data_IF_189992434456
#
_entry.id   IF_189992434456
#
_cell.length_a   1.000
_cell.length_b   1.000
_cell.length_c   1.000
_cell.angle_alpha   90.00
_cell.angle_beta   90.00
_cell.angle_gamma   90.00
#
_symmetry.space_group_name_H-M   'P 1'
#
loop_
_entity.id
_entity.type
_entity.pdbx_description
1 polymer ?
#
# COMPACT_ATOMS: atom_id res chain seq x y z
N UNK A 1 -27.44 11.40 9.66
CA UNK A 1 -28.93 10.32 9.83
C UNK A 1 -28.81 9.82 11.78
N UNK A 2 -30.00 9.88 11.93
CA UNK A 2 -29.97 8.88 13.05
C UNK A 2 -31.06 8.27 13.16
N UNK A 3 -31.57 6.93 13.30
CA UNK A 3 -32.89 6.04 13.40
C UNK A 3 -32.54 5.03 14.18
N UNK A 4 -34.11 4.86 15.05
CA UNK A 4 -34.73 4.08 15.92
C UNK A 4 -34.90 3.07 15.27
N UNK A 5 -34.68 1.62 15.42
CA UNK A 5 -35.34 0.11 14.76
C UNK A 5 -35.51 -0.08 16.10
N UNK A 6 -36.49 -1.49 16.25
CA UNK A 6 -36.93 -2.48 17.01
C UNK A 6 -36.13 -3.43 16.15
N UNK A 7 -35.60 -4.41 16.97
CA UNK A 7 -35.23 -5.78 16.28
C UNK A 7 -36.41 -6.31 16.56
N UNK A 8 -36.32 -7.19 15.36
CA UNK A 8 -37.38 -8.00 14.52
C UNK A 8 -37.10 -9.57 15.06
N UNK A 9 -35.93 -9.90 15.47
CA UNK A 9 -34.84 -10.94 15.54
C UNK A 9 -33.62 -10.65 16.79
N UNK A 10 -33.95 -10.28 18.51
CA UNK A 10 -33.77 -9.95 19.12
C UNK A 10 -32.13 -10.77 19.64
N UNK A 11 -31.88 -11.73 18.68
CA UNK A 11 -30.33 -11.93 18.28
C UNK A 11 -29.61 -11.60 17.67
N UNK A 12 -29.91 -11.22 16.19
CA UNK A 12 -29.41 -10.60 15.20
C UNK A 12 -29.79 -9.21 14.76
N UNK A 13 -28.25 -8.50 14.55
CA UNK A 13 -28.78 -7.39 14.42
C UNK A 13 -28.68 -7.18 12.08
N UNK A 14 -29.55 -5.95 11.81
CA UNK A 14 -29.75 -5.88 10.72
C UNK A 14 -28.65 -5.50 9.48
N UNK A 15 -27.44 -5.88 10.17
CA UNK A 15 -26.32 -5.32 9.13
C UNK A 15 -25.67 -6.49 8.92
N UNK A 16 -24.88 -6.38 7.71
CA UNK A 16 -24.14 -7.72 6.65
C UNK A 16 -22.62 -7.73 7.46
N UNK A 17 -22.45 -8.41 7.31
CA UNK A 17 -20.78 -8.99 7.87
C UNK A 17 -20.08 -7.67 7.61
N UNK A 18 -19.34 -7.30 8.49
CA UNK A 18 -18.45 -6.32 8.24
C UNK A 18 -18.62 -5.29 7.53
N UNK A 19 -19.49 -4.56 7.86
CA UNK A 19 -20.14 -2.85 7.64
C UNK A 19 -19.88 -1.94 8.66
N UNK A 20 -20.05 -1.97 9.75
CA UNK A 20 -20.24 -1.44 10.91
C UNK A 20 -18.72 -0.81 11.43
N UNK A 21 -18.45 0.53 11.29
CA UNK A 21 -17.07 0.99 11.76
C UNK A 21 -16.58 1.13 13.19
N UNK A 22 -17.96 1.53 14.32
CA UNK A 22 -18.21 1.90 15.53
C UNK A 22 -19.65 0.73 16.45
N UNK A 23 -19.47 0.20 17.06
CA UNK A 23 -20.59 -0.38 17.49
C UNK A 23 -20.65 0.08 19.36
N UNK A 24 -21.38 0.90 19.50
CA UNK A 24 -21.97 1.75 20.86
C UNK A 24 -22.61 0.29 21.57
N UNK A 25 -22.25 -0.21 23.09
CA UNK A 25 -23.31 -0.75 23.40
C UNK A 25 -23.90 -0.68 25.18
N UNK A 26 -24.78 -0.17 25.40
CA UNK A 26 -25.18 0.62 26.58
C UNK A 26 -25.89 -0.67 27.53
N UNK A 27 -26.56 -1.67 26.36
CA UNK A 27 -27.38 -2.85 27.00
C UNK A 27 -27.16 -3.76 25.77
N UNK A 28 -26.68 -5.11 26.71
CA UNK A 28 -26.35 -6.14 25.26
C UNK A 28 -27.98 -7.00 24.92
N UNK A 29 -28.69 -6.93 25.91
CA UNK A 29 -30.32 -8.01 25.39
C UNK A 29 -29.63 -9.32 24.93
N UNK A 30 -30.07 -9.89 24.42
CA UNK A 30 -30.01 -11.10 23.90
C UNK A 30 -29.06 -11.55 22.88
N UNK A 31 -28.65 -10.22 22.34
CA UNK A 31 -27.36 -10.25 20.93
C UNK A 31 -26.01 -11.44 22.00
N UNK A 32 -25.85 -11.86 20.93
CA UNK A 32 -24.84 -12.26 21.01
C UNK A 32 -23.31 -12.05 20.78
N UNK A 33 -21.83 -12.10 21.69
CA UNK A 33 -20.68 -11.15 21.21
C UNK A 33 -20.34 -11.35 19.94
N UNK A 34 -20.62 -12.61 19.26
CA UNK A 34 -19.54 -13.02 17.72
C UNK A 34 -21.02 -12.33 16.81
N UNK A 35 -21.94 -12.07 17.08
CA UNK A 35 -23.14 -11.08 16.40
C UNK A 35 -22.41 -9.47 15.88
N UNK A 36 -21.82 -8.90 17.45
CA UNK A 36 -21.23 -7.84 17.21
C UNK A 36 -20.00 -7.58 16.39
N UNK A 37 -19.36 -8.85 16.50
CA UNK A 37 -17.94 -9.33 16.16
C UNK A 37 -18.16 -9.29 14.55
N UNK A 38 -19.55 -10.03 14.21
CA UNK A 38 -20.00 -10.27 12.80
C UNK A 38 -20.16 -9.08 11.94
N UNK A 39 -21.23 -7.77 12.61
CA UNK A 39 -21.16 -7.05 11.84
C UNK A 39 -19.92 -5.64 12.12
N UNK A 40 -18.69 -5.51 12.99
CA UNK A 40 -17.95 -4.94 12.85
C UNK A 40 -17.15 -5.26 11.29
N UNK A 41 -16.48 -3.75 10.91
CA UNK A 41 -15.36 -4.01 10.06
C UNK A 41 -14.31 -4.68 10.85
N UNK A 42 -13.15 -5.55 9.57
CA UNK A 42 -11.80 -5.37 10.67
C UNK A 42 -11.19 -4.29 11.19
N UNK A 43 -10.25 -4.23 12.46
CA UNK A 43 -9.91 -3.29 13.03
C UNK A 43 -11.04 -2.61 13.39
N UNK A 44 -12.67 -2.31 13.20
CA UNK A 44 -13.46 -1.49 14.02
C UNK A 44 -13.92 -1.72 15.15
N UNK A 45 -14.12 -0.69 15.95
CA UNK A 45 -14.36 -0.59 17.46
C UNK A 45 -15.70 -0.70 17.98
N UNK A 46 -15.49 -1.78 18.97
CA UNK A 46 -16.74 -1.96 20.03
C UNK A 46 -16.58 -1.26 20.94
N UNK A 47 -17.52 -0.11 21.79
CA UNK A 47 -17.36 0.90 22.87
C UNK A 47 -18.72 -0.01 23.49
N UNK A 48 -18.10 -0.96 24.61
CA UNK A 48 -19.20 -1.41 25.59
C UNK A 48 -18.93 -0.99 27.09
N UNK A 49 -19.86 0.02 27.30
CA UNK A 49 -20.65 0.89 28.87
C UNK A 49 -20.52 -0.48 29.56
N UNK A 50 -20.38 0.21 30.85
CA UNK A 50 -20.31 -0.77 32.33
C UNK A 50 -21.55 -1.60 32.31
N UNK A 51 -23.08 -0.78 31.97
CA UNK A 51 -24.27 -1.52 32.17
C UNK A 51 -24.19 -3.10 30.70
N UNK A 52 -23.54 -2.70 30.14
CA UNK A 52 -23.84 -3.48 28.97
C UNK A 52 -23.72 -5.36 30.02
N UNK A 53 -23.02 -5.16 30.45
CA UNK A 53 -22.82 -6.85 31.37
C UNK A 53 -21.73 -7.41 30.38
N UNK A 54 -20.87 -7.01 29.24
CA UNK A 54 -19.91 -7.22 29.15
C UNK A 54 -18.21 -6.84 30.12
N UNK A 55 -17.90 -8.04 29.51
CA UNK A 55 -16.24 -8.24 30.29
C UNK A 55 -15.29 -8.30 29.48
N UNK A 56 -13.57 -8.24 30.18
CA UNK A 56 -12.98 -8.86 29.15
C UNK A 56 -12.69 -9.90 28.96
N UNK A 57 -13.09 -11.06 29.64
CA UNK A 57 -13.36 -12.34 29.49
C UNK A 57 -14.25 -12.34 27.97
N UNK A 58 -15.82 -11.94 28.38
CA UNK A 58 -16.68 -12.33 27.12
C UNK A 58 -16.12 -11.85 25.83
N UNK A 59 -15.49 -10.16 25.86
CA UNK A 59 -15.03 -10.16 24.40
C UNK A 59 -13.87 -10.70 23.61
N UNK A 60 -13.04 -11.53 24.87
CA UNK A 60 -11.97 -11.98 24.33
C UNK A 60 -12.35 -13.41 23.93
N UNK A 61 -13.49 -14.37 24.37
CA UNK A 61 -14.36 -15.44 24.01
C UNK A 61 -15.14 -15.21 22.68
N UNK A 62 -15.63 -13.73 22.52
CA UNK A 62 -16.09 -13.62 21.09
C UNK A 62 -15.32 -13.14 20.16
N UNK A 63 -13.99 -13.34 20.19
CA UNK A 63 -12.69 -13.17 19.14
C UNK A 63 -12.58 -11.81 19.38
N UNK A 64 -12.75 -10.58 19.92
CA UNK A 64 -12.20 -9.70 19.72
C UNK A 64 -10.71 -9.62 20.45
N UNK A 65 -9.91 -8.49 19.62
CA UNK A 65 -8.77 -8.51 20.24
C UNK A 65 -8.17 -6.57 20.92
N UNK A 66 -7.41 -6.28 21.08
CA UNK A 66 -6.83 -5.12 22.12
C UNK A 66 -8.15 -4.38 22.82
N UNK A 67 -8.23 -5.36 23.82
CA UNK A 67 -9.25 -4.70 24.76
C UNK A 67 -8.31 -4.04 25.89
N UNK A 68 -8.99 -2.80 25.96
CA UNK A 68 -8.70 -1.86 27.30
C UNK A 68 -10.31 -1.55 28.13
N UNK A 69 -10.23 -0.89 29.44
CA UNK A 69 -10.98 -0.57 30.18
C UNK A 69 -10.63 1.21 30.11
N UNK A 70 -11.52 2.29 29.84
CA UNK A 70 -11.15 3.57 30.03
C UNK A 70 -11.77 3.41 31.91
N UNK A 71 -11.44 4.87 32.41
CA UNK A 71 -11.51 5.42 33.66
C UNK A 71 -13.09 5.04 34.47
N UNK A 72 -14.12 5.32 33.38
CA UNK A 72 -15.37 5.24 33.80
C UNK A 72 -15.83 4.12 33.52
N UNK A 73 -14.95 3.11 33.19
CA UNK A 73 -15.20 1.66 33.20
C UNK A 73 -15.90 1.11 32.14
N UNK A 74 -15.98 1.62 31.00
CA UNK A 74 -15.99 1.53 29.80
C UNK A 74 -14.84 0.60 29.15
N UNK A 75 -15.61 -0.43 28.31
CA UNK A 75 -14.63 -1.35 27.69
C UNK A 75 -14.72 -1.03 26.20
N UNK A 76 -13.07 -0.95 25.74
CA UNK A 76 -12.94 -0.55 24.04
C UNK A 76 -12.72 -1.74 23.75
N UNK A 77 -12.90 -2.24 22.59
CA UNK A 77 -12.44 -3.87 22.30
C UNK A 77 -12.33 -3.74 20.89
N UNK A 78 -11.44 -4.29 19.81
CA UNK A 78 -11.29 -4.18 18.18
C UNK A 78 -11.37 -5.59 17.75
N UNK A 79 -11.95 -5.83 16.49
CA UNK A 79 -12.23 -6.89 15.42
C UNK A 79 -10.63 -7.12 15.06
N UNK A 80 -10.83 -8.34 15.02
CA UNK A 80 -9.14 -8.74 14.41
C UNK A 80 -8.98 -8.19 12.76
N UNK A 81 -8.00 -8.25 12.43
CA UNK A 81 -7.36 -8.22 10.72
C UNK A 81 -7.55 -9.99 10.58
N UNK A 82 -8.52 -9.93 9.80
CA UNK A 82 -8.73 -11.87 8.91
C UNK A 82 -7.24 -11.97 8.39
N UNK A 83 -6.75 -13.30 8.54
CA UNK A 83 -5.06 -14.26 8.71
C UNK A 83 -5.21 -13.98 7.38
N UNK A 84 -6.31 -14.57 6.33
CA UNK A 84 -6.70 -14.63 5.17
C UNK A 84 -6.93 -13.60 4.40
N UNK A 85 -7.16 -12.32 4.74
CA UNK A 85 -6.71 -11.18 4.00
C UNK A 85 -5.64 -10.33 3.46
N UNK A 86 -5.02 -10.14 2.55
CA UNK A 86 -3.65 -9.36 2.33
C UNK A 86 -3.67 -7.97 1.78
N UNK A 87 -2.77 -7.33 1.46
CA UNK A 87 -2.39 -5.94 2.02
C UNK A 87 -1.59 -5.60 0.00
N UNK A 88 -1.89 -4.24 -0.33
CA UNK A 88 -1.80 -3.98 -1.49
C UNK A 88 -1.02 -2.50 -1.32
N UNK A 89 0.36 -2.49 -0.72
CA UNK A 89 0.93 -1.08 -1.07
C UNK A 89 1.27 -0.55 -2.02
N UNK A 90 1.20 -0.97 -3.12
CA UNK A 90 2.16 -0.46 -4.33
C UNK A 90 1.47 -1.19 -5.32
N UNK A 91 1.32 -0.31 -6.12
CA UNK A 91 0.21 -0.24 -8.03
C UNK A 91 0.49 -1.61 -8.44
N UNK A 92 1.63 -2.42 -7.75
CA UNK A 92 1.89 -4.14 -8.40
C UNK A 92 2.30 -5.33 -7.26
N UNK A 93 1.19 -4.83 -6.28
CA UNK A 93 1.46 -5.40 -5.24
C UNK A 93 2.56 -4.87 -4.59
N UNK A 94 3.65 -5.39 -4.93
CA UNK A 94 4.91 -5.07 -3.96
C UNK A 94 6.32 -5.01 -4.86
N UNK A 95 7.35 -5.70 -4.39
CA UNK A 95 8.75 -6.09 -5.58
C UNK A 95 8.73 -6.85 -6.28
N UNK A 96 8.12 -8.10 -6.30
CA UNK A 96 7.92 -8.88 -7.28
C UNK A 96 7.05 -8.62 -8.68
N UNK A 97 6.39 -7.34 -8.23
CA UNK A 97 5.79 -7.02 -9.73
C UNK A 97 4.44 -7.56 -10.38
N UNK A 98 4.09 -8.37 -9.38
CA UNK A 98 2.93 -9.29 -9.73
C UNK A 98 1.63 -8.14 -9.20
N UNK A 99 1.06 -7.98 -10.15
CA UNK A 99 -0.50 -7.77 -9.52
C UNK A 99 -1.64 -8.78 -9.40
N UNK A 100 -1.25 -9.66 -8.54
CA UNK A 100 -1.88 -10.85 -7.77
C UNK A 100 -1.98 -10.60 -6.27
N UNK A 101 -3.38 -10.96 -5.68
CA UNK A 101 -3.05 -10.67 -4.16
C UNK A 101 -2.79 -12.55 -3.77
N UNK A 102 -3.03 -12.14 -2.27
CA UNK A 102 -2.64 -13.07 -1.30
C UNK A 102 -3.78 -13.86 -1.00
N UNK A 103 -4.46 -12.62 -0.93
CA UNK A 103 -6.03 -13.02 -0.19
C UNK A 103 -6.74 -14.16 -0.36
N UNK A 104 -7.10 -15.24 0.39
CA UNK A 104 -7.79 -16.03 0.07
C UNK A 104 -9.07 -16.16 1.06
N UNK A 105 -9.50 -14.63 1.62
CA UNK A 105 -10.49 -14.64 2.24
C UNK A 105 -11.94 -14.40 1.02
N UNK A 106 -11.76 -14.40 -0.06
CA UNK A 106 -12.70 -13.80 -1.33
C UNK A 106 -12.69 -14.66 -2.25
N UNK A 107 -14.14 -15.86 -2.69
CA UNK A 107 -14.00 -16.87 -3.33
C UNK A 107 -14.85 -15.76 -4.50
N UNK A 108 -15.93 -16.62 -5.12
CA UNK A 108 -16.81 -15.97 -6.42
C UNK A 108 -17.53 -15.50 -6.01
N UNK A 109 -18.09 -13.75 -6.81
CA UNK A 109 -18.80 -12.97 -5.91
C UNK A 109 -19.92 -13.51 -5.93
N UNK A 110 -20.50 -13.08 -5.10
CA UNK A 110 -22.30 -13.51 -4.67
C UNK A 110 -22.82 -12.06 -4.90
N UNK A 111 -22.32 -11.12 -4.19
CA UNK A 111 -23.09 -9.52 -4.57
C UNK A 111 -21.99 -8.92 -4.33
N UNK A 112 -22.70 -7.50 -4.69
CA UNK A 112 -22.07 -6.43 -4.70
C UNK A 112 -22.03 -6.06 -2.95
N UNK A 113 -21.10 -5.72 -2.30
CA UNK A 113 -20.99 -4.88 -1.16
C UNK A 113 -21.41 -3.65 -1.04
N UNK A 114 -20.53 -2.63 -2.32
CA UNK A 114 -20.62 -1.52 -1.79
C UNK A 114 -20.66 -0.72 -3.01
N UNK A 115 -21.41 0.49 -4.08
CA UNK A 115 -21.15 1.33 -4.92
C UNK A 115 -20.82 2.53 -4.87
N UNK A 116 -19.54 3.05 -4.90
CA UNK A 116 -19.06 4.30 -4.29
C UNK A 116 -18.73 5.32 -6.06
N UNK A 117 -19.67 5.89 -6.70
CA UNK A 117 -19.60 7.12 -7.61
C UNK A 117 -18.12 7.17 -7.92
N UNK A 118 -17.57 6.87 -8.62
CA UNK A 118 -16.86 6.58 -9.30
C UNK A 118 -16.92 6.83 -10.88
N UNK A 119 -17.12 8.08 -11.82
CA UNK A 119 -17.59 7.94 -12.71
C UNK A 119 -16.79 8.15 -14.17
N UNK A 120 -14.91 7.57 -13.61
CA UNK A 120 -13.88 7.23 -14.49
C UNK A 120 -12.98 6.36 -13.71
N UNK A 121 -12.68 5.56 -14.88
CA UNK A 121 -11.19 4.76 -14.45
C UNK A 121 -10.23 5.64 -13.69
N UNK A 122 -9.76 4.98 -12.90
CA UNK A 122 -8.95 5.68 -12.08
C UNK A 122 -7.82 4.74 -11.36
N UNK A 123 -6.19 4.91 -12.27
CA UNK A 123 -5.07 4.44 -12.43
C UNK A 123 -4.65 4.27 -11.02
N UNK A 124 -3.55 2.95 -10.42
CA UNK A 124 -2.76 3.19 -9.24
C UNK A 124 -3.36 2.98 -7.86
N UNK A 125 -4.91 2.42 -7.67
CA UNK A 125 -5.74 2.23 -6.64
C UNK A 125 -4.24 1.46 -5.57
N UNK A 126 -4.55 1.73 -4.68
CA UNK A 126 -3.59 1.09 -3.63
C UNK A 126 -4.40 1.00 -2.26
N UNK A 127 -4.26 -0.13 -1.51
CA UNK A 127 -4.98 -0.49 -0.46
C UNK A 127 -3.95 -1.09 0.74
N UNK A 128 -4.24 -0.88 2.11
CA UNK A 128 -3.67 -1.08 3.20
C UNK A 128 -4.70 -0.53 4.19
N UNK A 129 -4.48 -1.89 5.06
CA UNK A 129 -5.26 -1.42 6.49
C UNK A 129 -6.89 -0.80 6.52
N UNK A 130 -7.06 -1.56 5.59
CA UNK A 130 -8.70 -1.43 5.67
C UNK A 130 -9.38 -0.41 5.41
N UNK A 131 -8.00 0.30 4.13
CA UNK A 131 -8.42 1.49 3.20
C UNK A 131 -8.21 1.18 2.06
N UNK A 132 -8.81 1.89 0.80
CA UNK A 132 -8.56 2.46 -0.35
C UNK A 132 -8.27 3.91 -0.56
N UNK A 133 -7.47 3.94 -1.60
CA UNK A 133 -6.70 5.29 -1.61
C UNK A 133 -6.95 5.43 -3.71
N UNK A 134 -7.60 5.93 -4.14
CA UNK A 134 -7.95 6.21 -5.36
C UNK A 134 -7.14 7.56 -6.33
N UNK A 135 -6.28 7.51 -7.11
CA UNK A 135 -6.51 8.76 -7.72
C UNK A 135 -5.90 9.90 -7.28
N UNK A 136 -5.63 10.99 -7.25
CA UNK A 136 -5.37 12.18 -6.84
C UNK A 136 -5.59 12.54 -4.83
N UNK A 137 -5.93 11.05 -4.92
CA UNK A 137 -6.18 10.56 -2.82
C UNK A 137 -7.47 10.74 -2.61
N UNK A 138 -8.39 10.22 -3.47
CA UNK A 138 -9.73 10.29 -2.21
C UNK A 138 -9.36 8.79 -1.00
N UNK A 139 -9.69 8.95 -0.10
CA UNK A 139 -9.65 7.62 0.77
C UNK A 139 -11.03 6.89 1.15
N UNK A 140 -11.54 6.04 1.13
CA UNK A 140 -12.18 5.09 1.18
C UNK A 140 -12.09 4.17 2.82
N UNK A 141 -13.05 4.08 3.64
CA UNK A 141 -13.02 2.23 3.82
C UNK A 141 -13.12 1.57 3.00
N UNK A 142 -12.51 0.40 3.11
CA UNK A 142 -12.26 -0.91 1.96
C UNK A 142 -13.48 -1.55 2.21
N UNK A 143 -14.18 -1.77 3.44
CA UNK A 143 -15.38 -2.60 3.33
C UNK A 143 -17.24 -2.13 3.57
N UNK A 144 -16.92 -0.93 3.69
CA UNK A 144 -18.22 -0.20 3.83
C UNK A 144 -18.35 1.20 2.76
N UNK A 145 -17.19 0.97 2.23
CA UNK A 145 -16.74 2.26 0.55
C UNK A 145 -17.20 3.77 1.50
N UNK A 146 -17.44 3.77 2.96
CA UNK A 146 -17.28 5.41 3.03
C UNK A 146 -16.13 5.81 2.83
N UNK A 147 -16.49 7.04 2.70
CA UNK A 147 -15.52 8.49 2.36
C UNK A 147 -14.90 8.50 3.73
N UNK A 148 -13.91 8.83 3.59
CA UNK A 148 -13.00 8.90 5.06
C UNK A 148 -12.33 10.20 4.82
N UNK A 149 -11.35 10.91 3.76
CA UNK A 149 -11.40 12.20 3.81
C UNK A 149 -11.21 11.71 1.89
N UNK A 150 -10.70 13.49 1.27
CA UNK A 150 -10.44 13.91 0.30
C UNK A 150 -9.57 14.72 0.03
N UNK A 151 -8.40 14.56 -0.25
CA UNK A 151 -7.20 15.75 -0.64
C UNK A 151 -7.02 15.52 -2.44
N UNK A 152 -6.50 16.62 -2.74
CA UNK A 152 -6.04 16.97 -4.29
C UNK A 152 -4.35 17.22 -3.84
N UNK A 153 -3.70 16.42 -4.52
CA UNK A 153 -2.27 16.62 -4.29
C UNK A 153 -1.36 17.77 -4.34
N UNK A 154 -1.98 18.82 -5.47
CA UNK A 154 -1.59 19.48 -5.89
C UNK A 154 -2.30 20.88 -5.04
N UNK A 155 -3.77 21.20 -4.95
CA UNK A 155 -4.81 22.39 -4.20
C UNK A 155 -4.76 21.84 -2.70
N UNK A 156 -4.91 20.98 -2.32
CA UNK A 156 -5.32 20.32 -0.90
C UNK A 156 -6.19 19.92 -0.73
N UNK A 157 -6.97 20.22 0.54
CA UNK A 157 -8.11 18.75 1.47
C UNK A 157 -9.11 19.39 0.15
N UNK A 158 -9.72 18.56 -0.41
CA UNK A 158 -11.29 18.64 -1.23
C UNK A 158 -12.60 18.10 -0.45
N UNK A 159 -13.41 18.36 -0.67
CA UNK A 159 -14.72 17.91 -0.47
C UNK A 159 -15.84 18.07 -1.93
N UNK A 160 -15.35 17.52 -3.18
CA UNK A 160 -15.97 17.22 -4.02
C UNK A 160 -17.04 16.45 -3.95
N UNK A 161 -18.65 17.02 -4.13
CA UNK A 161 -19.79 16.40 -3.63
C UNK A 161 -19.99 15.42 -5.40
N UNK A 162 -19.33 15.57 -6.59
CA UNK A 162 -18.98 14.67 -7.46
C UNK A 162 -18.04 13.73 -7.55
N UNK A 163 -17.57 13.21 -6.50
CA UNK A 163 -16.43 12.80 -6.34
C UNK A 163 -15.78 12.27 -7.13
N UNK A 164 -15.31 13.37 -8.22
CA UNK A 164 -14.08 13.74 -9.14
C UNK A 164 -12.86 13.37 -8.19
N UNK A 165 -12.08 12.23 -9.53
CA UNK A 165 -11.04 11.39 -8.95
C UNK A 165 -10.00 12.16 -10.13
N UNK A 166 -8.79 12.94 -9.71
CA UNK A 166 -8.13 13.54 -10.40
C UNK A 166 -7.17 12.66 -10.90
N UNK A 167 -6.87 12.31 -12.24
CA UNK A 167 -5.78 11.61 -12.70
C UNK A 167 -4.17 12.21 -11.96
N UNK A 168 -3.64 11.15 -11.77
CA UNK A 168 -2.46 11.56 -10.87
C UNK A 168 -1.80 11.72 -12.51
N UNK A 169 -0.36 12.65 -12.36
CA UNK A 169 0.74 12.75 -13.17
C UNK A 169 1.31 11.29 -13.48
N UNK A 170 1.77 11.28 -14.74
CA UNK A 170 2.60 10.13 -15.20
C UNK A 170 3.86 11.04 -15.02
N UNK A 171 4.19 12.28 -14.59
CA UNK A 171 5.83 13.01 -14.05
C UNK A 171 5.82 12.61 -12.56
N UNK A 172 5.62 11.98 -12.15
CA UNK A 172 5.80 12.25 -10.52
C UNK A 172 5.41 10.81 -9.89
N UNK A 173 5.95 10.18 -8.95
CA UNK A 173 5.73 9.14 -8.38
C UNK A 173 4.30 8.59 -7.89
N UNK A 174 3.65 7.54 -8.09
CA UNK A 174 2.26 7.03 -7.41
C UNK A 174 2.43 7.03 -6.12
N UNK A 175 1.12 7.43 -5.45
CA UNK A 175 1.12 6.87 -3.96
C UNK A 175 0.94 5.47 -3.38
N UNK A 176 1.80 5.52 -2.19
CA UNK A 176 2.20 4.01 -1.59
C UNK A 176 1.47 4.26 -0.02
N UNK A 177 0.74 2.64 -0.17
CA UNK A 177 0.29 2.46 1.13
C UNK A 177 1.00 1.98 2.00
N UNK A 178 0.89 2.50 3.49
CA UNK A 178 1.98 1.52 4.32
C UNK A 178 1.23 1.76 5.68
N UNK A 179 0.26 0.90 6.05
CA UNK A 179 -1.03 0.73 7.81
C UNK A 179 -1.54 2.28 7.71
N UNK A 180 0.03 2.53 8.92
CA UNK A 180 -0.52 3.93 9.29
C UNK A 180 0.01 5.37 8.41
N UNK A 181 0.66 5.11 7.54
CA UNK A 181 1.20 6.29 6.01
C UNK A 181 0.67 6.20 5.06
N UNK A 182 0.34 6.68 4.05
CA UNK A 182 0.03 7.35 2.64
C UNK A 182 1.32 8.05 2.27
N UNK A 183 2.20 7.28 1.57
CA UNK A 183 3.78 8.69 0.86
C UNK A 183 2.95 9.00 -0.62
N UNK A 184 3.25 10.27 -0.86
CA UNK A 184 2.46 10.64 -1.93
C UNK A 184 3.53 12.04 -2.21
N UNK A 185 3.47 12.40 -3.34
CA UNK A 185 4.19 13.76 -3.62
C UNK A 185 2.90 14.81 -3.54
N UNK A 186 3.02 15.80 -2.64
CA UNK A 186 2.29 17.01 -2.54
C UNK A 186 3.02 18.41 -2.87
N UNK A 187 2.29 18.87 -3.48
CA UNK A 187 3.00 19.95 -3.80
C UNK A 187 4.52 19.75 -4.02
N UNK A 188 4.72 19.09 -4.89
CA UNK A 188 6.22 18.68 -5.31
C UNK A 188 7.04 17.72 -4.27
N UNK A 189 6.73 18.21 -3.16
CA UNK A 189 7.41 17.39 -1.88
C UNK A 189 6.92 16.36 -1.66
N UNK A 190 7.95 15.09 -1.15
CA UNK A 190 7.40 13.93 -0.79
C UNK A 190 7.42 14.10 0.75
N UNK A 191 5.69 13.29 1.44
CA UNK A 191 5.27 13.75 2.29
C UNK A 191 4.35 12.03 2.57
N UNK A 192 4.73 12.05 3.61
CA UNK A 192 3.82 11.16 4.53
C UNK A 192 2.60 11.48 5.01
N UNK A 193 1.44 11.20 4.47
CA UNK A 193 0.00 11.42 5.07
C UNK A 193 -0.71 10.04 5.74
N UNK A 194 -1.21 10.89 7.25
CA UNK A 194 -1.65 9.97 7.91
C UNK A 194 -2.88 8.83 7.00
N UNK A 195 -3.16 7.86 7.45
CA UNK A 195 -3.90 7.28 6.35
C UNK A 195 -5.03 7.46 6.90
N UNK A 196 -5.75 7.58 8.16
CA UNK A 196 -7.08 7.54 8.53
C UNK A 196 -7.48 9.02 8.41
N UNK A 197 -6.66 10.18 7.90
CA UNK A 197 -6.82 11.50 8.36
C UNK A 197 -6.36 12.78 7.13
N UNK A 198 -5.95 11.67 6.17
CA UNK A 198 -5.30 12.90 5.05
C UNK A 198 -4.02 13.86 5.26
N UNK A 199 -4.27 14.05 6.83
CA UNK A 199 -3.11 15.22 7.43
C UNK A 199 -1.50 14.35 7.15
N UNK A 200 -0.45 15.86 6.36
CA UNK A 200 0.99 15.74 6.84
C UNK A 200 1.05 15.10 7.76
N UNK A 201 1.52 14.05 7.88
CA UNK A 201 2.27 13.49 9.39
C UNK A 201 3.58 13.80 9.12
N UNK A 202 4.50 14.11 7.87
CA UNK A 202 5.78 14.00 7.91
C UNK A 202 6.26 14.70 6.55
N UNK A 203 7.32 15.39 6.46
CA UNK A 203 8.15 15.31 5.07
C UNK A 203 9.47 15.07 5.11
N UNK A 204 9.74 14.73 3.77
CA UNK A 204 10.89 13.74 2.98
C UNK A 204 11.73 14.47 2.79
N UNK A 205 12.56 15.96 3.37
CA UNK A 205 13.24 16.82 2.22
C UNK A 205 14.67 16.13 1.78
N UNK A 206 14.92 17.39 0.63
CA UNK A 206 16.18 16.97 -0.01
C UNK A 206 15.96 15.96 -1.23
N UNK A 207 14.56 15.41 -1.14
CA UNK A 207 14.76 14.91 -2.34
C UNK A 207 13.56 15.71 -3.50
N UNK A 208 14.36 16.02 -4.90
CA UNK A 208 13.41 16.73 -5.84
C UNK A 208 11.71 16.38 -6.10
N UNK A 209 11.43 16.25 -7.14
CA UNK A 209 10.14 15.62 -7.45
C UNK A 209 10.37 13.99 -7.42
N UNK A 210 10.36 13.08 -6.68
CA UNK A 210 10.74 11.84 -7.22
C UNK A 210 9.85 11.14 -7.78
N UNK A 211 10.17 10.70 -9.17
CA UNK A 211 9.85 9.88 -9.82
C UNK A 211 9.23 8.30 -9.95
N UNK A 212 10.04 8.15 -8.86
CA UNK A 212 9.77 6.74 -7.73
C UNK A 212 9.87 6.78 -6.67
N UNK A 213 8.82 6.00 -5.78
CA UNK A 213 9.00 6.14 -4.77
C UNK A 213 8.44 4.04 -4.47
N UNK A 214 9.12 3.93 -3.62
CA UNK A 214 9.05 2.33 -3.25
C UNK A 214 8.92 2.66 -1.31
N UNK A 215 7.58 1.73 -0.50
CA UNK A 215 8.12 1.83 1.04
C UNK A 215 8.40 0.53 0.81
N UNK A 216 9.24 -0.45 1.80
CA UNK A 216 9.95 -1.62 2.07
C UNK A 216 10.73 -1.68 3.69
N UNK A 217 10.48 -2.66 4.45
CA UNK A 217 9.75 -3.18 5.91
C UNK A 217 9.83 -1.42 6.33
N UNK A 218 10.55 -0.83 6.92
CA UNK A 218 10.99 0.55 7.80
C UNK A 218 11.70 1.67 7.14
N UNK A 219 11.28 1.45 5.77
CA UNK A 219 12.43 2.42 4.83
C UNK A 219 11.50 2.88 3.60
N UNK A 220 11.67 4.34 3.50
CA UNK A 220 11.35 5.04 2.15
C UNK A 220 12.50 4.97 1.76
N UNK A 221 12.08 4.71 0.13
CA UNK A 221 13.45 4.89 -1.01
C UNK A 221 12.23 5.63 -1.76
N UNK A 222 13.15 7.22 -2.26
CA UNK A 222 12.39 7.59 -3.56
C UNK A 222 13.94 8.64 -4.44
N UNK A 223 13.70 8.36 -5.64
CA UNK A 223 14.15 8.82 -6.47
C UNK A 223 13.98 9.81 -7.40
N UNK A 224 14.59 10.73 -8.00
CA UNK A 224 14.31 11.70 -8.68
C UNK A 224 15.46 11.60 -9.77
N UNK A 225 15.30 12.22 -10.96
CA UNK A 225 16.59 12.67 -11.95
C UNK A 225 18.26 12.51 -11.77
N UNK A 226 18.33 12.92 -10.66
CA UNK A 226 19.80 12.90 -10.20
C UNK A 226 20.25 12.29 -8.78
N UNK A 227 19.15 11.89 -8.14
CA UNK A 227 19.61 10.77 -6.86
C UNK A 227 18.69 9.67 -6.19
N UNK A 228 19.09 9.39 -5.26
CA UNK A 228 18.26 8.29 -4.78
C UNK A 228 18.61 8.70 -3.27
N UNK A 229 17.44 8.54 -2.23
CA UNK A 229 17.30 9.17 -0.64
C UNK A 229 16.38 7.53 -0.38
N UNK A 230 17.35 7.28 1.09
CA UNK A 230 16.47 6.45 2.14
C UNK A 230 16.39 7.30 3.38
N UNK A 231 14.63 7.25 4.02
CA UNK A 231 14.43 7.65 4.81
C UNK A 231 13.93 6.41 5.87
N UNK A 232 13.96 6.67 7.05
CA UNK A 232 13.30 5.95 8.24
C UNK A 232 11.57 6.08 7.83
N UNK A 233 10.49 4.87 7.85
CA UNK A 233 9.26 5.07 7.56
C UNK A 233 8.98 6.12 9.26
N UNK A 234 9.61 5.87 9.99
CA UNK A 234 9.23 6.29 11.31
C UNK A 234 9.72 7.35 12.48
N UNK A 235 10.51 8.08 11.42
CA UNK A 235 11.44 9.04 11.80
C UNK A 235 11.26 10.18 10.83
N UNK A 236 11.14 10.10 9.67
CA UNK A 236 11.36 10.53 8.76
C UNK A 236 13.18 11.36 8.48
N UNK A 237 13.66 10.74 9.46
CA UNK A 237 15.46 10.72 9.20
C UNK A 237 15.54 10.10 7.87
N UNK A 238 16.90 11.34 7.08
CA UNK A 238 17.31 10.44 6.04
C UNK A 238 18.81 9.70 6.49
N UNK A 239 18.54 8.25 6.13
CA UNK A 239 19.47 7.14 6.68
C UNK A 239 20.66 7.53 6.09
N UNK A 240 20.40 7.78 3.99
CA UNK A 240 21.50 7.67 3.59
C UNK A 240 21.17 8.47 2.33
N UNK A 241 21.97 8.99 1.01
CA UNK A 241 21.78 9.51 -0.34
C UNK A 241 22.76 9.10 -1.11
N UNK A 242 22.41 9.25 -2.27
CA UNK A 242 23.20 8.94 -2.95
C UNK A 242 23.10 9.87 -4.76
N UNK A 243 24.12 10.40 -5.14
CA UNK A 243 23.87 10.99 -6.33
C UNK A 243 24.26 10.05 -8.03
N UNK A 244 23.12 9.76 -8.53
CA UNK A 244 23.08 8.81 -9.16
C UNK A 244 22.27 9.36 -10.58
N UNK A 245 22.84 9.53 -12.07
CA UNK A 245 22.36 9.98 -12.61
C UNK A 245 21.14 9.10 -13.38
N UNK A 246 19.78 9.96 -13.92
CA UNK A 246 18.61 9.17 -14.22
C UNK A 246 18.22 7.66 -13.57
N UNK A 247 18.39 7.49 -12.09
CA UNK A 247 17.95 6.27 -11.47
C UNK A 247 16.56 5.72 -11.98
N UNK A 248 16.69 4.33 -12.57
CA UNK A 248 15.39 3.63 -12.53
C UNK A 248 14.77 2.29 -11.96
N UNK A 249 13.71 2.43 -11.66
CA UNK A 249 13.73 0.47 -12.08
C UNK A 249 13.95 0.31 -10.47
N UNK A 250 13.77 0.68 -9.31
CA UNK A 250 13.97 0.79 -8.56
C UNK A 250 12.82 -0.16 -7.63
N UNK A 251 13.39 -1.49 -7.23
CA UNK A 251 12.93 -2.86 -6.25
C UNK A 251 13.88 -2.47 -4.93
N UNK A 252 13.21 -3.21 -4.29
CA UNK A 252 14.05 -3.73 -3.42
C UNK A 252 13.15 -5.12 -2.65
N UNK A 253 14.26 -6.11 -1.65
CA UNK A 253 13.66 -7.06 -1.15
C UNK A 253 14.32 -7.43 -0.44
N UNK A 254 14.32 -7.99 1.21
CA UNK A 254 15.10 -8.40 2.30
C UNK A 254 15.87 -7.16 2.70
N UNK A 255 17.43 -7.14 2.68
CA UNK A 255 17.89 -5.76 2.61
C UNK A 255 18.55 -4.87 1.82
N UNK A 256 18.26 -5.43 0.62
CA UNK A 256 18.58 -5.16 -0.64
C UNK A 256 18.11 -3.98 -1.66
N UNK A 257 18.63 -2.72 -2.37
CA UNK A 257 17.31 -2.25 -3.17
C UNK A 257 18.41 -2.44 -4.45
N UNK A 258 17.76 -2.28 -5.63
CA UNK A 258 18.28 -2.93 -6.98
C UNK A 258 18.22 -1.33 -7.43
N UNK A 259 18.86 -1.06 -8.58
CA UNK A 259 18.15 -0.15 -9.48
C UNK A 259 18.97 0.07 -10.85
N UNK A 260 18.56 0.58 -12.00
CA UNK A 260 19.65 1.29 -12.74
C UNK A 260 19.66 2.80 -13.10
N UNK A 261 21.41 2.86 -13.51
CA UNK A 261 21.39 3.81 -13.48
C UNK A 261 21.58 3.96 -15.33
N UNK A 262 21.44 5.93 -15.49
CA UNK A 262 22.00 5.72 -17.22
C UNK A 262 21.29 6.46 -17.82
N UNK A 263 21.55 7.47 -18.46
CA UNK A 263 20.71 8.71 -19.34
C UNK A 263 21.03 7.65 -20.67
N UNK A 264 20.26 6.78 -21.00
CA UNK A 264 19.95 5.83 -22.15
C UNK A 264 19.54 6.89 -23.62
N UNK A 265 19.17 7.78 -23.58
CA UNK A 265 18.87 8.92 -24.37
C UNK A 265 20.30 9.89 -24.78
N UNK A 266 21.19 9.70 -24.45
CA UNK A 266 22.58 10.78 -24.11
C UNK A 266 23.66 9.57 -24.72
N UNK A 267 23.07 8.36 -24.73
CA UNK A 267 24.27 7.07 -25.42
C UNK A 267 25.25 7.05 -24.04
N UNK A 268 24.87 7.21 -22.63
CA UNK A 268 25.72 6.94 -21.73
C UNK A 268 25.21 5.32 -21.19
N UNK A 269 26.46 4.47 -20.71
CA UNK A 269 26.59 3.02 -20.63
C UNK A 269 25.21 2.80 -19.30
N UNK A 270 24.33 2.29 -19.56
CA UNK A 270 23.38 1.78 -18.27
C UNK A 270 24.68 0.72 -17.19
N UNK A 271 24.06 1.07 -16.21
CA UNK A 271 24.89 -0.03 -15.37
C UNK A 271 23.66 -0.32 -14.21
N UNK A 272 23.70 -1.59 -13.82
CA UNK A 272 22.78 -2.22 -12.55
C UNK A 272 23.57 -1.84 -11.26
N UNK A 273 22.39 -2.02 -10.55
CA UNK A 273 23.67 -1.70 -8.87
C UNK A 273 22.61 -2.66 -8.21
N UNK A 274 23.39 -3.34 -6.80
CA UNK A 274 22.62 -3.45 -5.60
C UNK A 274 23.01 -2.88 -4.41
N UNK A 275 22.49 -1.90 -3.88
CA UNK A 275 23.10 -1.03 -2.56
C UNK A 275 22.37 -1.97 -1.07
N UNK A 276 22.66 -1.63 -0.05
CA UNK A 276 22.52 -2.34 1.55
C UNK A 276 21.23 -1.24 1.65
N UNK A 277 20.27 -1.77 2.07
CA UNK A 277 18.60 -1.10 2.41
C UNK A 277 18.83 0.10 3.65
N UNK A 278 19.88 -0.30 4.62
CA UNK A 278 19.66 0.85 5.44
C UNK A 278 20.91 2.03 5.48
N UNK A 279 22.28 1.66 5.16
CA UNK A 279 23.41 2.12 4.98
C UNK A 279 23.71 2.74 3.52
N UNK A 280 22.98 2.62 2.45
CA UNK A 280 23.44 2.61 1.07
C UNK A 280 24.48 2.57 0.62
N UNK A 281 25.16 1.19 0.83
CA UNK A 281 26.44 0.82 0.65
C UNK A 281 26.53 -0.08 -0.41
N UNK A 282 27.39 0.13 -1.55
CA UNK A 282 27.29 -0.94 -3.00
C UNK A 282 28.01 -2.51 -2.46
N UNK A 283 26.76 -3.22 -2.57
CA UNK A 283 27.14 -4.83 -2.71
C UNK A 283 27.68 -4.81 -3.90
N UNK A 284 27.44 -4.84 -5.43
CA UNK A 284 27.96 -4.80 -6.31
C UNK A 284 27.20 -3.54 -7.57
N UNK A 285 28.16 -3.72 -8.49
CA UNK A 285 27.88 -2.71 -9.46
C UNK A 285 27.92 -3.76 -10.72
N UNK A 286 27.13 -3.72 -12.04
CA UNK A 286 27.60 -4.29 -13.32
C UNK A 286 27.34 -3.18 -14.48
N UNK A 287 28.14 -3.18 -15.67
CA UNK A 287 27.64 -2.52 -16.91
C UNK A 287 28.44 -3.16 -18.26
N UNK A 288 28.93 -4.75 -17.85
CA UNK A 288 28.99 -5.37 -18.94
C UNK A 288 27.92 -6.30 -19.44
N UNK A 289 26.67 -6.10 -19.31
CA UNK A 289 25.62 -6.86 -19.77
C UNK A 289 25.00 -5.86 -20.44
N UNK A 290 24.72 -6.67 -22.02
CA UNK A 290 24.39 -5.40 -22.96
C UNK A 290 23.23 -5.08 -22.73
N UNK A 291 22.49 -5.87 -22.46
CA UNK A 291 21.12 -5.85 -22.44
C UNK A 291 20.83 -4.71 -21.10
N UNK A 292 20.84 -4.25 -20.10
CA UNK A 292 20.52 -3.62 -19.85
C UNK A 292 20.12 -2.26 -19.91
N UNK A 293 20.50 -1.75 -21.34
CA UNK A 293 20.01 -0.52 -21.89
C UNK A 293 17.89 -0.60 -22.31
N UNK A 294 18.09 -2.38 -22.28
CA UNK A 294 16.55 -2.26 -22.42
C UNK A 294 15.79 -3.09 -21.79
N UNK A 295 16.28 -3.12 -20.43
CA UNK A 295 15.45 -3.35 -19.21
C UNK A 295 14.11 -2.51 -19.39
N UNK A 296 13.19 -3.10 -19.54
CA UNK A 296 11.91 -2.37 -18.74
C UNK A 296 11.66 -2.50 -17.97
N UNK A 297 11.53 -3.21 -17.24
CA UNK A 297 11.63 -3.72 -15.73
C UNK A 297 12.06 -4.09 -14.52
N UNK A 298 12.46 -3.90 -13.31
CA UNK A 298 13.05 -4.52 -12.71
C UNK A 298 11.89 -5.03 -11.42
N UNK A 299 12.24 -6.43 -11.06
CA UNK A 299 11.47 -6.81 -9.75
C UNK A 299 12.35 -8.01 -8.69
N UNK A 300 12.18 -7.80 -7.94
CA UNK A 300 13.05 -8.29 -6.66
C UNK A 300 11.91 -9.52 -5.77
N UNK A 301 12.84 -11.16 -5.97
CA UNK A 301 12.01 -11.92 -4.21
C UNK A 301 13.14 -12.94 -4.07
N UNK A 302 13.05 -13.03 -2.88
CA UNK A 302 13.81 -13.45 -2.41
C UNK A 302 14.67 -13.06 -2.40
N UNK A 303 16.04 -13.99 -2.27
CA UNK A 303 17.83 -13.54 -3.17
C UNK A 303 18.06 -13.41 -4.59
N UNK A 304 17.02 -12.85 -5.15
CA UNK A 304 16.82 -12.59 -6.52
C UNK A 304 16.58 -11.52 -7.05
N UNK A 305 17.41 -10.69 -8.31
CA UNK A 305 16.92 -9.77 -9.07
C UNK A 305 16.48 -10.15 -10.74
N UNK A 306 15.10 -9.88 -10.59
CA UNK A 306 15.33 -9.95 -12.53
C UNK A 306 14.88 -8.75 -13.15
N UNK A 307 15.31 -8.91 -13.87
CA UNK A 307 15.53 -7.98 -15.59
C UNK A 307 14.85 -8.61 -16.51
N UNK A 308 14.01 -7.45 -16.80
CA UNK A 308 12.71 -8.38 -17.85
C UNK A 308 13.50 -7.17 -18.88
N UNK A 309 13.71 -7.67 -19.99
CA UNK A 309 14.15 -6.82 -21.61
C UNK A 309 12.45 -7.17 -21.94
N UNK A 310 11.93 -5.81 -22.69
CA UNK A 310 10.73 -6.06 -23.40
C UNK A 310 11.00 -5.10 -24.68
N UNK A 311 10.90 -5.58 -25.90
CA UNK A 311 10.61 -4.87 -27.40
C UNK A 311 9.57 -4.15 -27.41
N UNK A 312 8.85 -4.61 -26.22
CA UNK A 312 7.46 -3.81 -26.20
C UNK A 312 6.71 -3.96 -27.64
N UNK A 313 6.89 -4.67 -28.43
CA UNK A 313 5.82 -5.42 -29.72
C UNK A 313 5.76 -6.58 -29.96
N UNK A 314 4.84 -7.19 -30.53
CA UNK A 314 4.28 -8.19 -30.43
C UNK A 314 5.06 -9.66 -31.63
N UNK A 315 6.51 -9.05 -31.82
CA UNK A 315 7.36 -9.75 -32.10
C UNK A 315 8.01 -10.21 -31.26
N UNK A 316 8.07 -12.01 -31.52
CA UNK A 316 8.69 -12.90 -30.29
C UNK A 316 10.20 -12.45 -29.95
N UNK A 317 11.36 -11.92 -30.84
CA UNK A 317 12.46 -11.29 -31.01
C UNK A 317 12.95 -10.43 -30.08
N UNK A 318 14.01 -10.80 -29.45
CA UNK A 318 14.51 -9.25 -28.20
C UNK A 318 13.38 -9.12 -27.05
N UNK A 319 12.73 -9.76 -26.83
CA UNK A 319 12.61 -9.84 -25.26
C UNK A 319 13.27 -11.35 -24.29
N UNK A 320 13.58 -11.14 -23.07
CA UNK A 320 14.57 -11.86 -22.67
C UNK A 320 14.55 -11.61 -20.69
N UNK A 321 14.28 -12.38 -20.11
CA UNK A 321 14.33 -12.45 -18.38
C UNK A 321 15.68 -12.68 -17.79
N UNK A 322 16.77 -11.38 -17.26
CA UNK A 322 17.99 -11.99 -17.34
C UNK A 322 17.58 -12.32 -15.31
N UNK A 323 17.93 -13.17 -14.74
CA UNK A 323 18.24 -13.33 -13.11
C UNK A 323 19.48 -12.89 -12.49
N UNK A 324 19.95 -11.97 -11.88
CA UNK A 324 21.23 -12.61 -10.86
C UNK A 324 20.85 -12.50 -9.40
N UNK A 325 21.97 -12.87 -9.26
CA UNK A 325 22.08 -12.80 -7.18
C UNK A 325 21.56 -11.44 -6.74
N UNK A 326 21.10 -11.23 -6.00
CA UNK A 326 20.88 -9.58 -5.14
C UNK A 326 22.12 -9.51 -4.57
N UNK A 327 22.28 -10.39 -3.82
CA UNK A 327 23.86 -10.40 -3.18
C UNK A 327 24.98 -9.99 -4.19
N UNK A 328 25.12 -11.06 -5.04
CA UNK A 328 26.59 -11.05 -5.56
C UNK A 328 26.45 -10.03 -7.16
N UNK A 329 25.37 -10.34 -7.78
CA UNK A 329 25.22 -9.75 -8.88
C UNK A 329 26.01 -10.78 -9.96
N UNK A 330 25.69 -11.89 -9.82
CA UNK A 330 26.19 -12.70 -10.64
C UNK A 330 24.93 -13.50 -11.38
N UNK A 331 24.90 -13.87 -12.35
CA UNK A 331 24.02 -14.57 -13.24
C UNK A 331 23.86 -15.18 -12.94
N UNK A 332 22.21 -15.32 -12.51
CA UNK A 332 22.06 -17.32 -12.04
C UNK A 332 21.20 -17.87 -13.60
N UNK A 333 20.60 -16.99 -13.88
CA UNK A 333 19.76 -17.67 -15.11
C UNK A 333 19.39 -16.57 -15.60
N UNK A 334 19.31 -16.90 -17.36
CA UNK A 334 18.63 -16.29 -18.36
C UNK A 334 17.79 -17.25 -19.02
N UNK A 335 16.80 -16.46 -19.51
CA UNK A 335 15.72 -16.92 -20.85
C UNK A 335 14.92 -16.35 -21.86
N UNK A 336 15.64 -16.40 -22.74
CA UNK A 336 14.46 -15.30 -23.97
C UNK A 336 12.81 -15.63 -24.08
N UNK A 337 12.34 -15.01 -24.39
CA UNK A 337 10.57 -15.44 -23.85
C UNK A 337 9.46 -15.01 -25.68
N UNK A 338 9.19 -15.71 -26.10
CA UNK A 338 8.62 -15.07 -26.85
C UNK A 338 7.20 -14.40 -26.00
N UNK A 339 6.76 -12.80 -26.48
CA UNK A 339 5.47 -12.24 -26.15
C UNK A 339 4.23 -13.39 -26.09
N UNK A 340 3.96 -14.01 -24.85
CA UNK A 340 2.99 -15.02 -24.77
C UNK A 340 1.33 -13.82 -24.55
N UNK A 341 1.27 -13.64 -25.56
CA UNK A 341 -0.67 -13.51 -25.49
C UNK A 341 -1.12 -14.32 -25.96
#
# INVERSE_FOLDING_TARGET
LAFAETLTNPTHLPYTENLVNVVVVHSLGKIPVTELLRVITPRGTLLAFSRSGLNATKLKAGGFVSISRQDDGTFIARKPWPKNMDTWSHTRHGAGGNAVSLDTAVGPPKRVRWVAAAMSEVEGLVTDDGRNFYGGVLARDSFNGLRLWHRDLTKGELNDPAFNLPRLSTSRARPIASGKYLFAVVKGKLVALNSATGKIAREYPGIGIPKEVIHHRDVVIAADNKQIRAFSTTTAKQLWHQEVGEPRNLAAANKTISFIKGRLKRGEQAEAFAIDLYSGKIKWQVSHFPWLNKVYRTVMHGEHVAFEVSSLNDHDAGNGLHVLSAETGQLAWEKNFPPGM
#
